data_IF_393894512707
#
_entry.id   IF_393894512707
#
_cell.length_a   1.000
_cell.length_b   1.000
_cell.length_c   1.000
_cell.angle_alpha   90.00
_cell.angle_beta   90.00
_cell.angle_gamma   90.00
#
_symmetry.space_group_name_H-M   'P 1'
#
loop_
_entity.id
_entity.type
_entity.pdbx_description
1 polymer ?
#
# COMPACT_ATOMS: atom_id res chain seq x y z
N UNK A 1 12.18 5.59 -14.37
CA UNK A 1 11.20 6.16 -13.73
C UNK A 1 12.19 6.94 -12.60
N UNK A 2 13.47 6.73 -11.76
CA UNK A 2 13.90 7.44 -11.16
C UNK A 2 14.53 9.20 -11.96
N UNK A 3 14.74 9.17 -13.13
CA UNK A 3 14.68 10.45 -14.03
C UNK A 3 13.55 11.70 -13.60
N UNK A 4 12.13 10.97 -13.69
CA UNK A 4 11.02 11.30 -13.37
C UNK A 4 10.76 11.60 -11.75
N UNK A 5 12.27 11.69 -11.12
CA UNK A 5 11.73 11.65 -9.51
C UNK A 5 10.91 11.23 -8.78
N UNK A 6 10.98 9.64 -9.42
CA UNK A 6 10.55 8.45 -8.27
C UNK A 6 11.62 7.55 -7.37
N UNK A 7 11.29 7.82 -6.71
CA UNK A 7 11.98 7.44 -5.29
C UNK A 7 11.79 5.37 -4.95
N UNK A 8 10.43 5.02 -5.55
CA UNK A 8 10.05 3.60 -4.70
C UNK A 8 9.73 3.11 -6.38
N UNK A 9 10.05 1.92 -6.20
CA UNK A 9 9.61 1.26 -7.61
C UNK A 9 8.63 -0.17 -6.32
N UNK A 10 7.11 -0.64 -7.18
CA UNK A 10 6.46 -1.04 -6.62
C UNK A 10 5.78 -2.44 -7.44
N UNK A 11 6.45 -3.63 -6.82
CA UNK A 11 5.80 -4.58 -7.89
C UNK A 11 5.38 -5.49 -6.74
N UNK A 12 4.38 -6.87 -7.56
CA UNK A 12 3.69 -7.25 -6.26
C UNK A 12 4.31 -8.91 -6.83
N UNK A 13 4.94 -9.48 -6.31
CA UNK A 13 5.15 -10.97 -6.54
C UNK A 13 4.37 -11.73 -5.90
N UNK A 14 3.18 -11.45 -5.03
CA UNK A 14 1.91 -12.44 -4.80
C UNK A 14 1.17 -11.49 -4.83
N UNK A 15 0.11 -12.01 -5.64
CA UNK A 15 -1.62 -11.36 -6.04
C UNK A 15 -2.66 -12.10 -5.18
N UNK A 16 -3.38 -11.40 -4.48
CA UNK A 16 -4.42 -11.87 -3.97
C UNK A 16 -5.42 -11.87 -5.02
N UNK A 17 -6.15 -12.48 -5.36
CA UNK A 17 -7.01 -12.97 -6.50
C UNK A 17 -8.26 -13.23 -6.32
N UNK A 18 -8.93 -12.69 -6.51
CA UNK A 18 -10.39 -13.58 -6.35
C UNK A 18 -10.62 -15.05 -7.04
N UNK A 19 -10.05 -14.79 -7.96
CA UNK A 19 -10.44 -17.00 -8.73
C UNK A 19 -8.67 -17.22 -9.09
N UNK A 20 -8.98 -18.45 -8.22
CA UNK A 20 -7.87 -19.70 -7.88
C UNK A 20 -7.58 -19.75 -9.36
N UNK A 21 -8.11 -19.56 -10.55
CA UNK A 21 -7.15 -20.05 -11.92
C UNK A 21 -6.56 -18.80 -12.21
N UNK A 22 -6.57 -17.53 -11.89
CA UNK A 22 -5.88 -16.51 -11.74
C UNK A 22 -4.68 -16.44 -11.83
N UNK A 23 -3.52 -15.80 -12.30
CA UNK A 23 -1.78 -15.52 -12.42
C UNK A 23 -2.26 -14.94 -10.78
N UNK A 24 -1.00 -15.98 -10.34
CA UNK A 24 -1.37 -16.04 -8.02
C UNK A 24 0.16 -15.12 -7.78
N UNK A 25 0.83 -14.63 -9.02
CA UNK A 25 2.32 -14.20 -8.51
C UNK A 25 3.70 -15.08 -8.79
N UNK A 26 5.05 -14.97 -8.61
CA UNK A 26 5.83 -15.82 -9.19
C UNK A 26 6.50 -15.89 -7.46
N UNK A 27 6.04 -15.57 -6.01
CA UNK A 27 6.05 -15.76 -5.37
C UNK A 27 7.67 -15.09 -4.96
N UNK A 28 8.94 -16.38 -4.01
CA UNK A 28 10.43 -15.82 -3.98
C UNK A 28 10.80 -15.33 -5.15
N UNK A 29 10.83 -15.95 -6.49
CA UNK A 29 11.27 -15.74 -7.61
C UNK A 29 11.05 -14.41 -8.17
N UNK A 30 9.74 -13.94 -7.63
CA UNK A 30 9.49 -11.97 -8.15
C UNK A 30 10.01 -11.66 -7.32
N UNK A 31 10.00 -12.04 -5.89
CA UNK A 31 11.26 -10.88 -5.05
C UNK A 31 12.24 -10.99 -5.21
N UNK A 32 13.21 -12.06 -5.59
CA UNK A 32 14.56 -11.68 -6.38
C UNK A 32 14.86 -11.26 -7.47
N UNK A 33 13.92 -10.73 -8.72
CA UNK A 33 13.86 -9.99 -9.53
C UNK A 33 13.89 -8.70 -9.12
N UNK A 34 12.45 -8.43 -8.33
CA UNK A 34 12.61 -7.08 -7.46
C UNK A 34 13.72 -6.24 -6.83
N UNK A 35 14.81 -7.90 -6.08
CA UNK A 35 15.40 -7.07 -5.35
C UNK A 35 16.78 -6.46 -6.65
N UNK A 36 16.42 -7.94 -7.93
CA UNK A 36 18.20 -6.77 -8.72
C UNK A 36 17.36 -5.75 -9.48
N UNK A 37 15.81 -4.82 -9.18
CA UNK A 37 15.78 -3.95 -10.24
C UNK A 37 16.22 -3.36 -9.21
N UNK A 38 15.80 -3.32 -7.62
CA UNK A 38 16.91 -2.32 -6.91
C UNK A 38 18.43 -2.05 -7.10
N UNK A 39 19.09 -2.77 -7.08
CA UNK A 39 20.55 -2.75 -7.63
C UNK A 39 20.46 -2.15 -8.68
N UNK A 40 19.86 -2.35 -9.85
CA UNK A 40 20.25 -2.10 -11.22
C UNK A 40 19.82 -0.28 -10.86
N UNK A 41 18.39 -0.04 -10.36
CA UNK A 41 17.58 1.41 -10.77
C UNK A 41 18.08 2.48 -9.59
N UNK A 42 18.90 1.94 -8.19
CA UNK A 42 18.51 2.56 -6.81
C UNK A 42 17.52 2.81 -6.14
N UNK A 43 16.12 2.22 -6.90
CA UNK A 43 15.05 2.55 -6.43
C UNK A 43 14.74 1.51 -5.31
N UNK A 44 14.05 1.74 -4.26
CA UNK A 44 13.75 1.10 -3.22
C UNK A 44 12.37 0.31 -3.67
N UNK A 45 12.09 -1.06 -2.92
CA UNK A 45 11.40 -2.13 -3.91
C UNK A 45 10.22 -2.11 -2.29
N UNK A 46 8.64 -1.69 -3.13
CA UNK A 46 7.31 -1.44 -2.62
C UNK A 46 6.62 -3.51 -2.74
N UNK A 47 6.45 -4.12 -1.87
CA UNK A 47 5.64 -4.93 -2.16
C UNK A 47 4.68 -5.58 -1.23
N UNK A 48 3.72 -6.57 -1.74
CA UNK A 48 2.45 -6.82 -0.83
C UNK A 48 3.07 -8.00 -0.38
N UNK A 49 2.70 -7.85 1.41
CA UNK A 49 2.55 -8.74 1.99
C UNK A 49 0.95 -9.54 2.30
N UNK A 50 0.56 -10.91 1.61
CA UNK A 50 -0.65 -11.71 2.19
C UNK A 50 -1.00 -12.45 2.91
N UNK A 51 0.41 -12.96 3.29
CA UNK A 51 0.66 -14.15 4.46
C UNK A 51 1.46 -13.47 5.50
N UNK A 52 1.17 -14.14 6.82
CA UNK A 52 2.30 -13.95 7.95
C UNK A 52 3.66 -14.75 7.21
N UNK A 53 3.27 -15.76 6.96
CA UNK A 53 4.46 -16.76 6.57
C UNK A 53 5.19 -16.23 5.29
N UNK A 54 4.88 -15.29 4.61
CA UNK A 54 5.88 -14.27 3.82
C UNK A 54 7.06 -13.26 4.82
N UNK A 55 7.09 -13.48 5.91
CA UNK A 55 7.14 -12.49 6.29
C UNK A 55 8.95 -12.12 6.54
N UNK A 56 9.69 -13.44 6.87
CA UNK A 56 11.22 -13.43 6.47
C UNK A 56 11.55 -12.88 4.80
N UNK A 57 11.08 -13.52 3.71
CA UNK A 57 10.97 -13.26 2.78
C UNK A 57 11.40 -11.72 2.51
N UNK A 58 10.26 -11.20 3.11
CA UNK A 58 9.99 -9.80 2.85
C UNK A 58 11.07 -8.64 3.60
N UNK A 59 11.29 -9.05 4.53
CA UNK A 59 12.60 -8.43 5.22
C UNK A 59 14.12 -9.13 4.31
N UNK A 60 14.33 -9.68 3.74
CA UNK A 60 15.11 -10.13 2.91
C UNK A 60 15.65 -9.23 1.92
N UNK A 61 14.09 -8.89 0.81
CA UNK A 61 13.95 -8.61 -0.40
C UNK A 61 13.35 -7.31 -1.08
N UNK A 62 12.83 -6.52 0.29
CA UNK A 62 11.76 -5.55 -0.01
C UNK A 62 12.52 -4.16 0.92
N UNK A 63 11.75 -3.07 0.96
CA UNK A 63 12.31 -1.88 1.58
C UNK A 63 11.50 -1.38 2.52
N UNK A 64 10.12 -1.98 1.79
CA UNK A 64 8.76 -1.49 2.28
C UNK A 64 7.47 -2.39 1.58
N UNK A 65 7.02 -2.77 3.23
CA UNK A 65 5.76 -3.95 3.60
C UNK A 65 5.09 -3.01 3.10
N UNK A 66 3.78 -3.69 1.91
CA UNK A 66 2.72 -3.14 1.52
C UNK A 66 1.53 -4.07 2.15
N UNK A 67 0.58 -3.70 2.84
CA UNK A 67 -0.39 -4.75 3.35
C UNK A 67 -2.06 -3.72 2.46
N UNK A 68 -2.23 -5.03 1.96
CA UNK A 68 -3.09 -4.92 0.75
C UNK A 68 -4.99 -4.32 0.93
N UNK A 69 -5.81 -3.61 0.43
CA UNK A 69 -6.61 -2.91 1.36
C UNK A 69 -7.77 -4.29 1.37
N UNK A 70 -7.33 -5.58 0.96
CA UNK A 70 -8.19 -7.08 1.13
C UNK A 70 -7.92 -7.61 2.69
N UNK A 71 -6.47 -7.29 3.23
CA UNK A 71 -5.77 -7.29 4.44
C UNK A 71 -5.75 -6.20 5.34
N UNK A 72 -6.08 -5.64 5.79
CA UNK A 72 -6.17 -3.85 5.65
C UNK A 72 -6.98 -4.65 8.02
N UNK A 73 -7.49 -5.14 7.46
CA UNK A 73 -8.63 -5.84 9.13
C UNK A 73 -8.00 -7.50 9.10
N UNK A 74 -6.98 -7.97 8.58
CA UNK A 74 -6.02 -9.06 9.13
C UNK A 74 -5.31 -9.02 10.00
N UNK A 75 -5.90 -8.51 10.99
CA UNK A 75 -5.30 -8.60 12.53
C UNK A 75 -4.19 -9.23 12.67
N UNK A 76 -4.19 -10.69 12.26
CA UNK A 76 -2.77 -11.73 12.62
C UNK A 76 -2.08 -11.00 11.28
N UNK A 77 -2.32 -10.95 10.16
CA UNK A 77 -1.55 -10.33 9.14
C UNK A 77 -0.19 -9.56 9.57
N UNK A 78 -1.57 -8.72 10.46
CA UNK A 78 -0.59 -6.66 11.02
C UNK A 78 0.17 -7.11 12.05
N UNK A 79 -0.33 -8.26 12.80
CA UNK A 79 0.94 -8.42 13.71
C UNK A 79 1.98 -9.55 13.47
N UNK A 80 1.88 -10.14 12.22
CA UNK A 80 3.39 -10.77 11.85
C UNK A 80 4.04 -10.15 10.74
N UNK A 81 3.52 -9.10 10.26
CA UNK A 81 4.05 -7.64 9.73
C UNK A 81 4.89 -6.69 11.06
N UNK A 82 3.84 -6.80 12.20
CA UNK A 82 5.09 -6.41 13.42
C UNK A 82 5.98 -7.18 13.80
N UNK A 83 5.98 -8.54 14.22
CA UNK A 83 6.97 -9.33 14.89
C UNK A 83 8.20 -9.51 13.93
N UNK A 84 7.94 -9.51 12.30
CA UNK A 84 9.20 -9.92 11.50
C UNK A 84 9.45 -8.42 11.06
N UNK A 85 8.71 -7.27 10.53
CA UNK A 85 9.35 -6.46 9.87
C UNK A 85 9.30 -5.62 10.84
N UNK A 86 8.37 -4.67 11.49
CA UNK A 86 8.36 -3.65 12.97
C UNK A 86 9.42 -4.24 13.95
N UNK A 87 10.15 -4.83 14.20
CA UNK A 87 11.11 -4.96 14.77
C UNK A 87 13.13 -4.71 14.42
N UNK A 88 12.47 -4.37 12.60
CA UNK A 88 14.11 -3.97 12.11
C UNK A 88 13.21 -2.91 11.62
N UNK A 89 12.29 -2.11 12.14
CA UNK A 89 11.92 -0.68 11.30
C UNK A 89 11.61 -0.79 10.28
N UNK A 90 11.05 -1.50 9.44
CA UNK A 90 10.98 -1.49 8.16
C UNK A 90 9.30 -1.14 7.94
N UNK A 91 9.26 0.43 6.86
CA UNK A 91 8.19 1.13 6.76
C UNK A 91 7.47 -0.04 5.92
N UNK A 92 5.70 0.72 6.74
CA UNK A 92 4.80 -0.68 6.09
C UNK A 92 3.43 0.62 5.62
N UNK A 93 3.12 0.11 3.98
CA UNK A 93 2.06 0.59 3.43
C UNK A 93 0.84 0.15 3.36
N UNK A 94 0.41 1.11 4.42
CA UNK A 94 -0.94 0.57 4.43
C UNK A 94 -2.30 1.13 3.51
N UNK A 95 -3.13 0.12 2.48
CA UNK A 95 -3.73 0.61 1.96
C UNK A 95 -5.14 0.51 2.74
N UNK A 96 -6.17 1.34 2.27
CA UNK A 96 -7.11 1.43 3.08
C UNK A 96 -8.42 0.60 2.42
N UNK A 97 -9.03 -0.06 3.44
CA UNK A 97 -9.91 -1.36 3.30
C UNK A 97 -11.00 -1.11 2.01
N UNK A 98 -11.69 -1.82 1.95
CA UNK A 98 -12.59 -1.42 0.50
C UNK A 98 -13.82 -0.61 0.55
N UNK A 99 -14.00 -1.10 2.39
CA UNK A 99 -15.54 -0.18 2.59
C UNK A 99 -14.87 0.15 4.09
N UNK A 100 -13.33 0.62 4.45
CA UNK A 100 -13.42 0.68 5.44
C UNK A 100 -13.63 2.33 5.74
N UNK A 101 -13.98 2.77 7.20
CA UNK A 101 -14.30 4.16 7.94
C UNK A 101 -12.63 4.75 8.01
N UNK A 102 -12.35 5.94 7.99
CA UNK A 102 -11.53 6.69 8.29
C UNK A 102 -11.24 5.90 9.88
N UNK A 103 -12.16 5.83 10.86
CA UNK A 103 -11.06 5.71 11.85
C UNK A 103 -10.75 4.11 11.77
N UNK A 104 -11.94 2.98 11.19
CA UNK A 104 -11.39 1.91 11.15
C UNK A 104 -9.50 1.10 10.67
N UNK A 105 -9.62 2.35 9.59
CA UNK A 105 -8.19 2.76 8.54
C UNK A 105 -7.25 2.72 9.44
N UNK A 106 -7.55 3.89 10.75
CA UNK A 106 -7.00 4.25 11.84
C UNK A 106 -6.37 3.75 13.23
N UNK A 107 -7.15 2.55 13.29
CA UNK A 107 -7.23 1.51 14.07
C UNK A 107 -6.47 0.30 13.68
N UNK A 108 -6.52 0.10 12.95
CA UNK A 108 -5.67 -0.80 11.74
C UNK A 108 -4.05 -0.43 11.82
N UNK A 109 -4.08 1.19 11.78
CA UNK A 109 -2.71 1.83 11.39
C UNK A 109 -1.79 1.72 12.90
N UNK A 110 -3.14 2.07 14.58
CA UNK A 110 -3.16 1.79 15.59
C UNK A 110 -2.18 0.44 15.83
N UNK A 111 -2.78 -0.29 15.31
CA UNK A 111 -1.90 -2.25 15.70
C UNK A 111 -0.66 -2.13 15.17
N UNK A 112 -0.66 -1.71 14.15
CA UNK A 112 0.83 -1.63 13.61
C UNK A 112 1.82 -0.84 14.14
N UNK A 113 1.06 0.44 15.08
CA UNK A 113 2.28 1.60 15.71
C UNK A 113 1.99 0.89 17.52
N UNK A 114 1.18 0.12 17.88
CA UNK A 114 1.20 0.00 19.54
C UNK A 114 2.59 -1.03 19.42
N UNK A 115 3.08 -2.23 19.06
CA UNK A 115 4.21 -2.68 18.59
C UNK A 115 5.67 -2.04 18.85
N UNK A 116 5.77 -1.04 18.28
CA UNK A 116 6.72 0.08 17.93
C UNK A 116 7.68 0.30 16.80
N UNK A 117 6.62 -0.13 15.54
CA UNK A 117 6.93 0.64 14.82
C UNK A 117 6.20 1.69 13.66
N UNK A 118 6.80 2.83 13.76
CA UNK A 118 6.05 3.92 13.86
C UNK A 118 6.31 4.62 12.21
N UNK A 119 6.68 3.76 11.72
CA UNK A 119 6.78 4.25 10.29
C UNK A 119 5.69 3.34 9.04
N UNK A 120 4.60 4.13 9.52
CA UNK A 120 3.20 3.79 8.90
C UNK A 120 3.10 4.57 7.96
N UNK A 121 3.00 4.36 6.55
CA UNK A 121 2.55 4.98 5.37
C UNK A 121 0.64 4.64 5.27
N UNK A 122 -0.05 5.55 5.08
CA UNK A 122 -1.39 5.62 4.75
C UNK A 122 -1.30 5.74 3.11
N UNK A 123 -2.16 4.82 2.54
CA UNK A 123 -2.58 4.63 1.00
C UNK A 123 -4.38 5.00 0.70
N UNK A 124 -4.58 6.22 0.71
CA UNK A 124 -6.35 6.14 0.06
C UNK A 124 -5.94 5.51 -1.77
N UNK A 125 -7.27 4.77 -1.65
CA UNK A 125 -7.49 3.92 -2.70
C UNK A 125 -8.74 3.52 -3.28
N UNK A 126 -9.53 4.26 -2.59
CA UNK A 126 -11.17 4.00 -2.92
C UNK A 126 -11.72 3.26 -2.21
N UNK A 127 -13.18 3.88 -2.02
CA UNK A 127 -13.95 2.89 -1.46
C UNK A 127 -14.94 2.52 -2.07
N UNK A 128 -15.38 1.50 -2.01
CA UNK A 128 -16.83 0.23 -2.62
C UNK A 128 -17.87 1.02 -2.35
N UNK A 129 -19.01 2.40 -3.71
CA UNK A 129 -20.03 2.44 -3.49
C UNK A 129 -20.87 2.10 -4.44
N UNK A 130 -22.35 2.89 -4.45
CA UNK A 130 -23.15 1.94 -5.45
C UNK A 130 -22.90 2.37 -6.79
N UNK A 131 -21.86 3.74 -7.12
CA UNK A 131 -21.29 3.98 -8.31
C UNK A 131 -20.74 2.72 -9.35
N UNK A 132 -20.89 2.59 -10.45
CA UNK A 132 -20.68 1.63 -11.59
C UNK A 132 -19.54 1.77 -12.24
N UNK A 133 -19.43 2.97 -12.53
CA UNK A 133 -18.67 3.58 -13.87
C UNK A 133 -17.05 3.38 -13.27
N UNK A 134 -17.14 3.98 -12.02
CA UNK A 134 -15.38 3.71 -11.96
C UNK A 134 -15.30 2.22 -10.77
N UNK A 135 -14.23 1.90 -10.98
CA UNK A 135 -14.50 0.77 -9.91
C UNK A 135 -14.32 0.90 -8.58
N UNK A 136 -13.90 2.12 -7.66
CA UNK A 136 -14.19 2.43 -6.35
C UNK A 136 -14.60 4.29 -6.47
N UNK A 137 -15.24 4.81 -5.57
CA UNK A 137 -14.98 6.37 -5.49
C UNK A 137 -13.48 6.64 -4.79
N UNK A 138 -13.15 7.02 -5.68
CA UNK A 138 -11.91 7.69 -5.11
C UNK A 138 -12.14 8.88 -3.67
N UNK A 139 -11.86 8.82 -2.58
CA UNK A 139 -12.01 9.55 -1.29
C UNK A 139 -11.35 10.23 -1.29
N UNK A 140 -11.23 11.64 -1.64
CA UNK A 140 -9.90 12.67 -1.74
C UNK A 140 -10.03 13.43 -0.11
N UNK A 141 -11.03 13.59 0.07
CA UNK A 141 -12.11 14.22 1.50
C UNK A 141 -11.06 13.49 2.69
N UNK A 142 -10.48 12.28 2.41
CA UNK A 142 -9.84 11.19 3.42
C UNK A 142 -8.45 12.01 3.72
N UNK A 143 -7.76 12.38 2.40
CA UNK A 143 -6.38 13.25 2.23
C UNK A 143 -6.39 14.35 3.49
N UNK A 144 -6.97 15.32 3.50
CA UNK A 144 -7.11 16.87 4.80
C UNK A 144 -7.57 15.73 5.59
N UNK A 145 -8.20 15.27 6.39
CA UNK A 145 -8.99 14.75 7.35
C UNK A 145 -7.70 13.83 7.90
N UNK A 146 -7.56 12.61 7.21
CA UNK A 146 -5.80 11.88 7.82
C UNK A 146 -5.09 12.98 8.79
N UNK A 147 -4.22 14.02 7.76
CA UNK A 147 -3.61 14.93 7.54
C UNK A 147 -3.99 15.74 9.16
N UNK A 148 -4.96 16.03 9.58
CA UNK A 148 -5.77 16.58 10.73
C UNK A 148 -5.57 15.79 11.65
N UNK A 149 -6.17 14.50 11.94
CA UNK A 149 -6.12 13.26 12.83
C UNK A 149 -4.77 12.41 13.52
N UNK A 150 -4.02 12.23 12.62
CA UNK A 150 -2.61 11.93 12.76
C UNK A 150 -1.75 12.68 11.64
N UNK A 151 -0.12 12.27 12.65
CA UNK A 151 1.06 12.29 12.05
C UNK A 151 1.38 11.61 10.79
N UNK A 152 0.82 10.43 10.77
CA UNK A 152 1.14 9.98 9.44
C UNK A 152 1.24 10.08 8.38
N UNK A 153 1.97 10.09 7.26
CA UNK A 153 2.27 10.20 5.78
C UNK A 153 1.18 9.22 5.37
N UNK A 154 0.29 10.56 4.34
CA UNK A 154 -0.87 9.72 3.46
C UNK A 154 -0.43 10.10 1.83
N UNK A 155 -0.94 8.55 1.02
CA UNK A 155 -0.78 8.66 0.09
C UNK A 155 -2.14 8.29 -1.10
N UNK A 156 -1.86 8.69 -2.11
CA UNK A 156 -3.24 8.40 -3.00
C UNK A 156 -2.87 7.54 -4.21
N UNK A 157 -3.71 6.44 -4.36
CA UNK A 157 -3.67 5.66 -5.04
C UNK A 157 -4.83 5.37 -6.72
N UNK A 158 -4.49 6.44 -7.15
CA UNK A 158 -5.89 6.99 -8.32
C UNK A 158 -5.62 5.46 -9.25
N UNK A 159 -5.00 4.78 -9.68
CA UNK A 159 -4.57 3.77 -10.75
C UNK A 159 -6.01 2.43 -9.88
N UNK A 160 -5.78 1.73 -8.61
CA UNK A 160 -6.79 1.47 -8.06
C UNK A 160 -7.90 1.93 -7.62
N UNK A 161 -8.15 3.21 -7.04
CA UNK A 161 -9.37 4.06 -6.96
C UNK A 161 -9.97 4.18 -8.12
N UNK A 162 -9.54 4.67 -9.18
CA UNK A 162 -10.74 4.89 -10.11
C UNK A 162 -10.81 3.67 -11.31
N UNK A 163 -9.71 2.70 -11.40
CA UNK A 163 -9.44 1.15 -12.30
C UNK A 163 -9.32 2.07 -13.60
N UNK A 164 -9.37 3.06 -14.16
CA UNK A 164 -9.58 3.67 -15.56
C UNK A 164 -7.83 4.68 -15.80
N UNK A 165 -7.63 4.47 -16.80
CA UNK A 165 -6.43 4.47 -17.09
C UNK A 165 -6.22 5.89 -17.49
N UNK A 166 -7.24 6.70 -18.57
CA UNK A 166 -7.47 7.91 -18.25
C UNK A 166 -7.62 9.03 -17.07
N UNK A 167 -8.25 8.42 -15.83
CA UNK A 167 -8.44 9.02 -14.75
C UNK A 167 -7.20 8.83 -13.48
N UNK A 168 -6.36 8.18 -13.96
CA UNK A 168 -4.81 8.38 -13.11
C UNK A 168 -4.43 10.05 -13.45
N UNK A 169 -3.74 10.63 -14.24
CA UNK A 169 -3.32 11.79 -14.16
C UNK A 169 -4.34 12.92 -13.83
N UNK A 170 -5.55 13.07 -14.00
CA UNK A 170 -6.46 14.21 -13.12
C UNK A 170 -6.81 13.95 -11.80
N UNK A 171 -7.21 12.06 -11.31
CA UNK A 171 -6.84 12.23 -10.04
C UNK A 171 -5.60 12.28 -9.15
N UNK A 172 -4.35 12.21 -9.48
CA UNK A 172 -3.28 12.17 -9.27
C UNK A 172 -3.02 13.65 -9.26
N UNK A 173 -3.11 14.75 -10.01
CA UNK A 173 -3.22 16.32 -9.55
C UNK A 173 -3.92 16.52 -8.48
N UNK A 174 -5.09 16.00 -8.64
CA UNK A 174 -6.22 16.15 -7.43
C UNK A 174 -5.82 15.82 -6.15
N UNK A 175 -5.01 14.38 -6.16
CA UNK A 175 -4.74 13.87 -4.86
C UNK A 175 -3.61 15.08 -4.56
N UNK A 176 -2.62 15.20 -5.10
CA UNK A 176 -1.52 16.21 -4.83
C UNK A 176 -2.32 17.82 -4.20
N UNK A 177 -3.16 18.13 -4.85
CA UNK A 177 -3.87 19.74 -4.62
C UNK A 177 -4.57 19.23 -3.54
N UNK A 178 -5.31 18.37 -3.27
CA UNK A 178 -5.90 17.94 -1.28
C UNK A 178 -4.78 17.55 -0.66
N UNK A 179 -3.56 17.93 -1.08
CA UNK A 179 -2.29 17.88 0.27
C UNK A 179 -1.95 16.36 0.02
N UNK A 180 -2.13 15.47 -0.54
CA UNK A 180 -1.21 13.92 -0.21
C UNK A 180 0.34 14.43 -0.57
N UNK A 181 1.17 13.24 0.23
CA UNK A 181 2.51 13.41 0.60
C UNK A 181 3.30 12.53 -0.62
N UNK A 182 2.04 11.84 -1.36
CA UNK A 182 2.90 10.98 -2.45
C UNK A 182 1.72 10.24 -3.68
N UNK A 183 2.15 10.03 -3.92
CA UNK A 183 1.28 9.43 -5.13
C UNK A 183 2.26 7.77 -5.71
N UNK A 184 0.73 6.99 -5.71
CA UNK A 184 1.20 5.30 -6.40
C UNK A 184 0.28 5.34 -7.64
N UNK A 185 1.19 4.77 -8.40
CA UNK A 185 0.27 4.49 -9.69
C UNK A 185 0.59 3.09 -10.60
#
# INVERSE_FOLDING_TARGET
MRKHGAVLFRGGAFKPRTSPYAFQGLGEEGLKILSEVREETGLGIVSEMTSPSQADLMIKYVDVVQVGARNMQNFELLKSVLKSVGRIGMPVLLKRGLSATIEEWLMSAEYILSEGNDRVILCERGIRTFERYTRNTLDLTAVPVIKKLTHLPIIVDPSHGTGIREKVSPMARAAIAAGADGLMS
#
